data_IF_465912043001
#
_entry.id   IF_465912043001
#
_cell.length_a   1.000
_cell.length_b   1.000
_cell.length_c   1.000
_cell.angle_alpha   90.00
_cell.angle_beta   90.00
_cell.angle_gamma   90.00
#
_symmetry.space_group_name_H-M   'P 1'
#
loop_
_entity.id
_entity.type
_entity.pdbx_description
1 polymer ?
#
# COMPACT_ATOMS: atom_id res chain seq x y z
N UNK A 1 -8.47 -7.97 -19.24
CA UNK A 1 -6.78 -6.99 -19.10
C UNK A 1 -7.17 -6.11 -17.74
N UNK A 2 -8.13 -5.62 -17.39
CA UNK A 2 -8.66 -4.66 -16.07
C UNK A 2 -8.39 -5.24 -14.47
N UNK A 3 -8.96 -6.47 -14.46
CA UNK A 3 -8.78 -7.29 -13.42
C UNK A 3 -8.11 -7.99 -12.79
N UNK A 4 -7.05 -8.54 -14.05
CA UNK A 4 -5.39 -8.69 -13.67
C UNK A 4 -4.93 -7.35 -13.37
N UNK A 5 -4.79 -6.63 -13.88
CA UNK A 5 -4.13 -4.93 -13.25
C UNK A 5 -4.58 -4.94 -11.72
N UNK A 6 -5.97 -5.02 -11.67
CA UNK A 6 -6.38 -4.73 -10.29
C UNK A 6 -5.36 -6.02 -9.43
N UNK A 7 -5.35 -6.89 -9.60
CA UNK A 7 -5.08 -7.99 -8.84
C UNK A 7 -3.67 -7.71 -8.27
N UNK A 8 -2.89 -7.20 -9.42
CA UNK A 8 -1.54 -6.65 -9.22
C UNK A 8 -1.17 -5.82 -8.45
N UNK A 9 -2.30 -4.67 -8.20
CA UNK A 9 -2.36 -3.81 -7.38
C UNK A 9 -2.74 -4.22 -5.93
N UNK A 10 -3.78 -4.46 -6.03
CA UNK A 10 -4.17 -5.38 -4.53
C UNK A 10 -2.88 -6.33 -3.69
N UNK A 11 -1.99 -7.08 -4.72
CA UNK A 11 -1.28 -7.89 -4.24
C UNK A 11 -0.20 -7.03 -3.72
N UNK A 12 0.50 -5.80 -4.30
CA UNK A 12 1.46 -4.92 -3.92
C UNK A 12 0.90 -4.20 -2.66
N UNK A 13 -0.34 -3.49 -3.10
CA UNK A 13 -0.79 -3.11 -1.70
C UNK A 13 -0.73 -3.89 -0.36
N UNK A 14 -1.27 -5.05 -0.24
CA UNK A 14 -1.31 -6.43 0.96
C UNK A 14 -0.09 -6.35 1.42
N UNK A 15 1.02 -6.55 0.53
CA UNK A 15 2.58 -6.57 0.76
C UNK A 15 2.76 -5.44 1.84
N UNK A 16 2.35 -4.48 1.28
CA UNK A 16 2.75 -2.56 2.03
C UNK A 16 2.02 -2.86 3.32
N UNK A 17 0.98 -3.21 3.10
CA UNK A 17 -0.15 -3.15 4.41
C UNK A 17 0.57 -3.71 5.53
N UNK A 18 1.18 -4.88 5.24
CA UNK A 18 1.77 -5.99 5.92
C UNK A 18 2.78 -5.37 6.98
N UNK A 19 3.77 -4.76 6.11
CA UNK A 19 5.30 -4.07 6.38
C UNK A 19 4.68 -2.80 7.32
N UNK A 20 3.60 -2.09 6.94
CA UNK A 20 3.37 -1.15 8.10
C UNK A 20 3.00 -1.69 9.45
N UNK A 21 1.96 -2.82 9.09
CA UNK A 21 1.36 -3.37 10.37
C UNK A 21 2.70 -4.00 11.28
N UNK A 22 3.67 -4.35 10.60
CA UNK A 22 5.19 -4.92 11.69
C UNK A 22 5.46 -3.65 12.05
N UNK A 23 5.89 -2.65 11.24
CA UNK A 23 6.17 -1.28 11.83
C UNK A 23 5.85 -0.75 12.85
N UNK A 24 4.43 -1.02 13.44
CA UNK A 24 3.69 -0.64 14.52
C UNK A 24 3.08 -1.78 15.36
N UNK A 25 3.67 -3.26 15.30
CA UNK A 25 3.86 -3.94 16.43
C UNK A 25 4.82 -4.34 16.86
N UNK A 26 5.96 -3.79 16.27
CA UNK A 26 7.56 -3.72 16.73
C UNK A 26 7.69 -2.65 17.52
N UNK A 27 8.31 -3.26 18.70
CA UNK A 27 8.94 -2.17 19.76
C UNK A 27 10.38 -1.57 19.45
N UNK A 28 10.59 -0.98 17.91
CA UNK A 28 11.22 0.12 17.63
C UNK A 28 11.56 1.21 18.48
N UNK A 29 12.73 1.61 18.73
CA UNK A 29 12.78 3.05 19.22
C UNK A 29 12.42 4.27 19.07
N UNK A 30 10.96 4.37 17.70
CA UNK A 30 10.50 5.06 16.79
C UNK A 30 10.37 5.78 17.93
N UNK A 31 10.10 7.52 17.46
CA UNK A 31 9.27 8.60 17.59
C UNK A 31 7.97 8.47 17.85
N UNK A 32 7.24 8.82 18.97
CA UNK A 32 6.00 8.79 18.86
C UNK A 32 5.18 9.11 17.96
N UNK A 33 5.42 10.53 17.42
CA UNK A 33 4.99 11.29 16.05
C UNK A 33 5.36 10.60 14.89
N UNK A 34 6.30 9.54 14.09
CA UNK A 34 6.52 8.56 13.51
C UNK A 34 5.67 7.30 13.51
N UNK A 35 5.46 6.85 15.08
CA UNK A 35 4.31 5.84 14.62
C UNK A 35 2.55 6.35 14.54
N UNK A 36 2.39 7.61 14.71
CA UNK A 36 1.13 7.79 14.19
C UNK A 36 0.98 8.71 12.82
N UNK A 37 1.85 8.65 12.11
CA UNK A 37 2.39 8.99 10.42
C UNK A 37 1.89 7.58 9.66
N UNK A 38 3.13 6.42 10.86
CA UNK A 38 2.65 5.31 10.25
C UNK A 38 1.57 4.81 10.24
N UNK A 39 0.55 4.99 11.54
CA UNK A 39 -0.80 4.36 11.32
C UNK A 39 -1.69 5.32 10.41
N UNK A 40 -1.23 6.47 10.16
CA UNK A 40 -2.53 7.17 8.89
C UNK A 40 -1.87 6.33 7.69
N UNK A 41 -0.57 6.31 7.72
CA UNK A 41 -0.40 5.80 6.27
C UNK A 41 -1.08 4.74 6.04
N UNK A 42 -1.14 3.96 6.59
CA UNK A 42 -1.45 2.16 6.95
C UNK A 42 -3.32 2.43 6.51
N UNK A 43 -4.17 3.12 7.56
CA UNK A 43 -5.75 3.61 7.52
C UNK A 43 -5.75 4.37 5.73
N UNK A 44 -4.92 4.97 5.67
CA UNK A 44 -5.02 5.67 3.94
C UNK A 44 -5.25 4.72 2.77
N UNK A 45 -3.93 3.99 2.78
CA UNK A 45 -3.45 2.62 1.88
C UNK A 45 -4.62 2.06 1.94
N UNK A 46 -5.41 1.78 2.89
CA UNK A 46 -6.01 0.37 3.29
C UNK A 46 -7.52 0.83 2.90
N UNK A 47 -8.05 1.73 3.19
CA UNK A 47 -8.95 2.69 2.23
C UNK A 47 -8.50 2.75 0.43
N UNK A 48 -7.89 2.75 0.07
CA UNK A 48 -7.03 2.70 -1.46
C UNK A 48 -6.97 1.33 -1.90
N UNK A 49 -6.81 -0.31 -0.88
CA UNK A 49 -7.03 -1.24 -1.65
C UNK A 49 -8.33 -1.90 -1.36
N UNK A 50 -9.07 -1.53 -0.21
CA UNK A 50 -10.62 -1.91 -0.63
C UNK A 50 -10.96 -0.85 -2.22
N UNK A 51 -10.61 -0.23 -2.63
CA UNK A 51 -11.36 0.53 -3.56
C UNK A 51 -10.67 -0.69 -5.08
N UNK A 52 -9.39 -0.88 -4.88
CA UNK A 52 -8.75 -2.04 -5.63
C UNK A 52 -9.14 -3.13 -5.70
N UNK A 53 -10.01 -3.84 -4.26
CA UNK A 53 -10.54 -5.07 -4.62
C UNK A 53 -11.48 -5.23 -5.36
N UNK A 54 -12.18 -4.06 -5.07
CA UNK A 54 -13.76 -3.72 -6.14
C UNK A 54 -13.42 -3.70 -7.49
N UNK A 55 -12.35 -2.71 -7.90
CA UNK A 55 -12.10 -2.78 -9.33
C UNK A 55 -11.81 -4.35 -10.03
N UNK A 56 -10.77 -5.44 -9.41
CA UNK A 56 -10.69 -6.25 -9.45
C UNK A 56 -11.63 -7.02 -10.26
N UNK A 57 -12.75 -6.97 -9.50
CA UNK A 57 -13.78 -7.68 -9.63
C UNK A 57 -14.58 -7.36 -10.66
N UNK A 58 -14.22 -6.01 -11.50
CA UNK A 58 -14.95 -5.48 -12.81
C UNK A 58 -14.21 -5.90 -14.02
N UNK A 59 -14.67 -6.19 -14.96
CA UNK A 59 -14.11 -6.70 -16.53
C UNK A 59 -13.87 -5.84 -17.35
N UNK A 60 -14.41 -4.64 -16.73
CA UNK A 60 -14.53 -3.73 -17.66
C UNK A 60 -14.40 -1.94 -17.16
N UNK A 61 -12.88 -1.10 -17.20
CA UNK A 61 -12.88 -0.30 -16.45
C UNK A 61 -13.18 0.89 -17.60
N UNK A 62 -13.13 2.41 -17.20
CA UNK A 62 -13.59 3.13 -17.82
C UNK A 62 -12.38 3.89 -18.06
N UNK A 63 -11.85 4.52 -19.25
CA UNK A 63 -9.92 4.98 -18.95
C UNK A 63 -10.07 6.06 -17.79
N UNK A 64 -10.84 6.87 -17.59
CA UNK A 64 -9.92 7.56 -15.97
C UNK A 64 -9.77 6.49 -15.06
N UNK A 65 -10.82 5.49 -14.81
CA UNK A 65 -10.73 4.95 -13.29
C UNK A 65 -9.62 3.91 -13.89
N UNK A 66 -9.17 3.34 -15.01
CA UNK A 66 -8.40 2.32 -15.22
C UNK A 66 -6.90 3.54 -15.14
N UNK A 67 -6.59 4.59 -15.31
CA UNK A 67 -5.35 5.14 -14.95
C UNK A 67 -5.08 5.68 -13.67
N UNK A 68 -6.28 6.25 -12.97
CA UNK A 68 -6.16 6.15 -11.46
C UNK A 68 -5.70 4.78 -10.70
N UNK A 69 -6.11 3.47 -11.47
CA UNK A 69 -5.77 2.27 -10.69
C UNK A 69 -4.51 2.23 -11.27
N UNK A 70 -3.42 2.25 -12.10
CA UNK A 70 -2.50 2.46 -12.45
C UNK A 70 -1.54 3.21 -11.88
N UNK A 71 -2.27 4.23 -11.35
CA UNK A 71 -0.77 5.57 -10.17
C UNK A 71 -1.21 5.03 -9.20
N UNK A 72 -2.24 4.50 -8.40
CA UNK A 72 -1.94 3.82 -7.19
C UNK A 72 -1.40 2.89 -6.98
N UNK A 73 -1.10 1.66 -8.33
CA UNK A 73 -0.52 0.20 -8.07
C UNK A 73 1.25 1.28 -8.54
N UNK A 74 1.27 2.11 -9.12
CA UNK A 74 2.73 2.53 -9.15
C UNK A 74 3.49 3.37 -7.96
N UNK A 75 2.21 4.16 -7.48
CA UNK A 75 2.45 4.94 -5.91
C UNK A 75 2.96 3.92 -4.96
N UNK A 76 2.34 2.58 -4.94
CA UNK A 76 2.22 1.71 -3.82
C UNK A 76 3.61 1.48 -3.99
N UNK A 77 4.41 0.94 -5.19
CA UNK A 77 5.99 0.35 -5.16
C UNK A 77 6.56 1.60 -4.94
N UNK A 78 6.21 2.85 -5.09
CA UNK A 78 7.41 4.27 -4.52
C UNK A 78 7.59 3.89 -2.66
N UNK A 79 6.30 3.85 -2.74
CA UNK A 79 5.96 4.18 -0.60
C UNK A 79 6.71 2.48 -0.53
N UNK A 80 6.27 1.59 -1.29
CA UNK A 80 6.96 0.14 -0.48
C UNK A 80 8.58 0.01 -0.98
N UNK A 81 9.15 0.62 -1.89
CA UNK A 81 10.63 0.83 -1.57
C UNK A 81 11.44 1.39 -0.32
N UNK A 82 10.20 2.80 -0.48
CA UNK A 82 10.90 3.68 0.45
C UNK A 82 10.61 3.10 2.49
N UNK A 83 9.40 2.12 2.21
CA UNK A 83 9.13 1.67 3.73
C UNK A 83 10.10 0.36 3.88
N UNK A 84 10.68 -0.40 2.63
CA UNK A 84 12.00 -1.60 2.53
C UNK A 84 13.29 -0.86 3.22
N UNK A 85 13.01 0.51 2.55
CA UNK A 85 14.80 1.29 2.59
C UNK A 85 14.64 1.85 4.24
N UNK A 86 13.67 2.02 4.85
CA UNK A 86 13.34 2.22 6.30
C UNK A 86 13.39 1.34 7.23
N UNK A 87 12.92 0.22 6.68
CA UNK A 87 13.00 -1.05 7.46
C UNK A 87 15.01 -1.98 7.87
N UNK A 88 15.34 -1.94 6.72
CA UNK A 88 16.60 -2.10 6.80
C UNK A 88 17.60 -0.98 7.43
N UNK A 89 16.64 0.08 7.85
CA UNK A 89 18.15 0.61 8.83
C UNK A 89 17.20 0.63 10.57
N UNK A 90 16.45 -0.34 10.61
CA UNK A 90 16.23 -0.56 12.08
C UNK A 90 17.36 -1.75 12.57
N UNK A 91 17.65 -1.68 13.46
CA UNK A 91 17.95 -2.82 14.03
C UNK A 91 17.30 -3.91 14.18
N UNK A 92 17.97 -5.39 14.34
CA UNK A 92 17.29 -6.20 14.29
C UNK A 92 16.83 -7.15 15.99
#
# INVERSE_FOLDING_TARGET
MDGIMASAATGVMSSLLAKLAELLSEDYQMQKGMRHQIAFLKDELSSMNTLLERLADMEVLDPQTREWRNQVREMTYDIEDCVDDYMRQLPD
#
